data_IF_357065700370
#
_entry.id   IF_357065700370
#
_cell.length_a   1.000
_cell.length_b   1.000
_cell.length_c   1.000
_cell.angle_alpha   90.00
_cell.angle_beta   90.00
_cell.angle_gamma   90.00
#
_symmetry.space_group_name_H-M   'P 1'
#
loop_
_entity.id
_entity.type
_entity.pdbx_description
1 polymer ?
#
# COMPACT_ATOMS: atom_id res chain seq x y z
N UNK A 1 35.24 -8.62 -43.07
CA UNK A 1 34.24 -10.10 -42.62
C UNK A 1 34.34 -10.09 -41.16
N UNK A 2 35.34 -9.91 -40.18
CA UNK A 2 35.27 -9.88 -38.49
C UNK A 2 34.16 -8.50 -38.11
N UNK A 3 34.68 -7.64 -38.90
CA UNK A 3 33.95 -6.21 -37.90
C UNK A 3 31.91 -6.28 -38.30
N UNK A 4 31.52 -7.10 -39.20
CA UNK A 4 30.42 -7.54 -38.93
C UNK A 4 29.62 -8.78 -38.19
N UNK A 5 30.47 -9.64 -37.75
CA UNK A 5 30.32 -10.43 -36.71
C UNK A 5 30.57 -9.82 -35.66
N UNK A 6 31.77 -8.71 -35.15
CA UNK A 6 30.99 -7.89 -33.79
C UNK A 6 30.48 -7.14 -33.59
N UNK A 7 29.67 -6.11 -34.80
CA UNK A 7 28.66 -5.90 -34.36
C UNK A 7 27.42 -6.75 -34.29
N UNK A 8 26.62 -7.79 -34.59
CA UNK A 8 26.08 -8.53 -34.92
C UNK A 8 25.91 -9.49 -32.99
N UNK A 9 27.70 -9.58 -32.31
CA UNK A 9 27.51 -9.75 -31.08
C UNK A 9 27.01 -9.19 -30.28
N UNK A 10 27.55 -8.03 -30.62
CA UNK A 10 26.99 -6.56 -29.58
C UNK A 10 25.86 -6.40 -29.27
N UNK A 11 24.95 -6.21 -30.58
CA UNK A 11 23.37 -6.08 -30.76
C UNK A 11 23.01 -7.50 -29.76
N UNK A 12 23.09 -8.59 -29.95
CA UNK A 12 23.05 -9.60 -29.26
C UNK A 12 22.91 -10.05 -28.28
N UNK A 13 23.92 -9.23 -27.65
CA UNK A 13 24.07 -8.64 -26.12
C UNK A 13 23.41 -7.74 -25.67
N UNK A 14 23.04 -6.63 -26.29
CA UNK A 14 22.10 -5.73 -25.69
C UNK A 14 20.86 -5.68 -25.87
N UNK A 15 20.35 -7.06 -26.31
CA UNK A 15 18.93 -7.60 -26.47
C UNK A 15 18.68 -8.73 -25.16
N UNK A 16 19.61 -8.96 -24.77
CA UNK A 16 19.89 -9.57 -23.76
C UNK A 16 19.56 -9.23 -22.73
N UNK A 17 20.20 -7.76 -22.50
CA UNK A 17 19.84 -7.64 -21.10
C UNK A 17 18.99 -7.14 -20.37
N UNK A 18 18.08 -6.50 -21.58
CA UNK A 18 16.75 -5.78 -21.52
C UNK A 18 15.39 -7.01 -21.10
N UNK A 19 15.55 -8.33 -21.97
CA UNK A 19 14.69 -9.35 -21.41
C UNK A 19 14.75 -9.84 -19.96
N UNK A 20 16.02 -10.08 -19.55
CA UNK A 20 16.31 -10.53 -18.10
C UNK A 20 15.82 -9.42 -17.27
N UNK A 21 15.84 -8.40 -17.30
CA UNK A 21 15.65 -7.23 -16.14
C UNK A 21 14.09 -6.85 -16.28
N UNK A 22 13.28 -7.06 -17.21
CA UNK A 22 12.09 -7.35 -16.97
C UNK A 22 11.14 -8.45 -16.62
N UNK A 23 11.59 -9.53 -16.96
CA UNK A 23 11.31 -10.80 -16.12
C UNK A 23 11.42 -11.07 -14.81
N UNK A 24 12.45 -10.34 -14.42
CA UNK A 24 13.17 -10.08 -12.83
C UNK A 24 12.05 -9.46 -11.79
N UNK A 25 11.75 -8.42 -12.75
CA UNK A 25 10.81 -7.51 -11.94
C UNK A 25 9.41 -8.07 -12.13
N UNK A 26 8.59 -8.71 -13.19
CA UNK A 26 7.67 -9.47 -13.20
C UNK A 26 7.33 -10.37 -12.31
N UNK A 27 8.47 -11.26 -12.23
CA UNK A 27 8.73 -12.59 -10.76
C UNK A 27 8.14 -11.82 -10.02
N UNK A 28 9.08 -10.43 -9.61
CA UNK A 28 9.22 -10.16 -7.84
C UNK A 28 7.57 -9.53 -7.75
N UNK A 29 7.02 -8.72 -8.61
CA UNK A 29 5.98 -8.29 -8.77
C UNK A 29 4.67 -9.62 -8.43
N UNK A 30 4.65 -10.73 -9.03
CA UNK A 30 3.97 -11.59 -8.12
C UNK A 30 4.36 -12.12 -7.33
N UNK A 31 5.74 -12.47 -6.77
CA UNK A 31 5.79 -13.15 -5.13
C UNK A 31 5.41 -12.13 -4.46
N UNK A 32 5.52 -10.71 -4.47
CA UNK A 32 5.23 -10.03 -3.52
C UNK A 32 3.22 -10.25 -3.35
N UNK A 33 2.87 -9.94 -4.74
CA UNK A 33 1.39 -10.41 -4.57
C UNK A 33 0.74 -11.06 -4.42
N UNK A 34 1.56 -12.77 -4.28
CA UNK A 34 1.29 -13.78 -3.70
C UNK A 34 1.77 -14.01 -2.07
N UNK A 35 2.65 -13.24 -1.71
CA UNK A 35 2.53 -12.96 -0.68
C UNK A 35 1.65 -11.93 0.32
N UNK A 36 1.12 -11.20 -0.18
CA UNK A 36 -0.13 -10.34 0.20
C UNK A 36 -1.44 -10.70 0.33
N UNK A 37 -1.59 -11.29 -0.88
CA UNK A 37 -3.01 -12.10 -1.11
C UNK A 37 -3.43 -13.27 0.18
N UNK A 38 -2.15 -13.67 0.68
CA UNK A 38 -2.37 -15.34 1.41
C UNK A 38 -2.66 -14.20 2.72
N UNK A 39 -2.94 -12.43 3.04
CA UNK A 39 -3.14 -12.19 4.25
C UNK A 39 -4.35 -11.82 4.30
N UNK A 40 -5.24 -12.09 4.79
CA UNK A 40 -6.40 -11.91 5.09
C UNK A 40 -6.77 -10.90 6.10
N UNK A 41 -5.95 -10.86 7.39
CA UNK A 41 -5.80 -9.81 8.38
C UNK A 41 -4.69 -9.59 8.64
N UNK A 42 -4.84 -8.36 9.13
CA UNK A 42 -3.74 -7.91 9.86
C UNK A 42 -3.76 -6.87 11.07
N UNK A 43 -2.76 -6.71 12.01
CA UNK A 43 -3.19 -5.73 13.35
C UNK A 43 -1.83 -5.67 13.46
N UNK A 44 -1.53 -4.20 14.32
CA UNK A 44 0.28 -4.05 14.71
C UNK A 44 -0.28 -2.50 15.09
N UNK A 45 0.83 -1.92 15.17
CA UNK A 45 0.91 -0.42 15.92
C UNK A 45 1.43 0.15 14.36
N UNK A 46 1.41 1.86 14.69
CA UNK A 46 1.79 2.14 13.31
C UNK A 46 2.37 3.71 13.95
N UNK A 47 3.19 4.11 13.10
CA UNK A 47 3.73 5.82 13.62
C UNK A 47 3.57 6.21 11.84
N UNK A 48 2.64 7.27 12.03
CA UNK A 48 2.47 8.11 10.93
C UNK A 48 3.20 9.72 10.99
N UNK A 49 4.11 10.10 9.75
CA UNK A 49 4.75 11.00 9.30
C UNK A 49 3.95 11.82 8.92
N UNK A 50 3.70 12.73 8.88
CA UNK A 50 2.88 14.55 8.34
C UNK A 50 3.95 15.05 7.39
N UNK A 51 3.38 16.12 6.27
CA UNK A 51 4.63 16.90 5.30
C UNK A 51 4.53 18.14 6.34
N UNK A 52 3.88 18.47 7.32
CA UNK A 52 4.37 19.65 8.07
C UNK A 52 5.18 19.24 9.37
N UNK A 53 5.30 18.06 9.11
CA UNK A 53 6.54 17.30 10.67
C UNK A 53 5.90 17.02 11.37
N UNK A 54 4.78 16.93 11.82
CA UNK A 54 3.99 16.49 12.66
C UNK A 54 3.56 14.86 12.46
N UNK A 55 3.85 14.24 13.77
CA UNK A 55 3.75 12.47 14.23
C UNK A 55 2.55 12.59 14.58
N UNK A 56 2.04 11.59 14.21
CA UNK A 56 0.87 10.46 14.94
C UNK A 56 1.23 8.98 14.92
N UNK A 57 0.85 8.44 16.02
CA UNK A 57 0.82 7.00 16.36
C UNK A 57 -0.43 6.29 16.75
N UNK A 58 -0.35 5.41 16.61
CA UNK A 58 -1.80 4.83 17.14
C UNK A 58 -1.29 2.88 16.69
N UNK A 59 -2.68 2.54 16.63
CA UNK A 59 -3.15 0.75 16.17
C UNK A 59 -3.76 0.98 15.12
N UNK A 60 -3.56 0.05 14.79
CA UNK A 60 -4.49 -0.51 13.16
C UNK A 60 -4.78 -2.29 13.36
N UNK A 61 -6.25 -1.95 12.48
CA UNK A 61 -6.52 -3.46 12.01
C UNK A 61 -6.91 -3.19 10.97
N UNK A 62 -6.39 -4.52 10.05
CA UNK A 62 -6.76 -4.96 8.51
C UNK A 62 -7.61 -5.86 8.67
N UNK A 63 -8.74 -6.16 7.66
CA UNK A 63 -9.38 -7.35 7.11
C UNK A 63 -9.91 -7.12 5.59
N UNK A 64 -9.64 -8.08 4.60
CA UNK A 64 -9.58 -7.77 3.60
C UNK A 64 -11.55 -8.64 3.43
N UNK A 65 -12.01 -7.95 2.32
CA UNK A 65 -11.62 -6.97 1.95
C UNK A 65 -12.05 -5.47 2.73
N UNK A 66 -12.12 -4.36 1.85
CA UNK A 66 -12.24 -2.83 2.14
C UNK A 66 -12.09 -2.26 3.74
N UNK A 67 -11.89 -3.33 5.00
CA UNK A 67 -11.95 -2.91 5.83
C UNK A 67 -10.96 -2.55 6.77
N UNK A 68 -10.33 -1.57 6.96
CA UNK A 68 -9.33 -1.16 8.27
C UNK A 68 -9.82 -0.07 9.10
N UNK A 69 -9.44 -0.22 10.32
CA UNK A 69 -9.29 0.62 11.36
C UNK A 69 -8.11 0.96 12.13
N UNK A 70 -8.17 2.42 11.97
CA UNK A 70 -6.57 3.52 12.81
C UNK A 70 -7.47 4.13 13.91
N UNK A 71 -6.56 3.84 14.57
CA UNK A 71 -7.47 4.51 16.28
C UNK A 71 -5.40 5.30 16.79
N UNK A 72 -5.81 6.33 16.76
CA UNK A 72 -4.76 7.29 16.55
C UNK A 72 -4.85 8.05 18.34
N UNK A 73 -3.51 7.34 18.75
CA UNK A 73 -3.54 7.74 20.65
C UNK A 73 -3.37 9.05 21.22
N UNK A 74 -2.69 10.12 20.22
CA UNK A 74 -2.30 11.04 20.41
C UNK A 74 -3.26 12.29 20.13
N UNK A 75 -4.49 12.08 19.11
CA UNK A 75 -5.12 12.99 18.94
C UNK A 75 -6.92 12.52 19.21
N UNK A 76 -7.14 11.13 19.89
CA UNK A 76 -8.10 10.54 20.16
C UNK A 76 -9.21 10.44 19.10
N UNK A 77 -8.65 9.95 17.51
CA UNK A 77 -9.36 9.87 16.41
C UNK A 77 -9.13 8.58 16.39
N UNK A 78 -10.36 8.05 15.41
CA UNK A 78 -10.79 6.65 14.71
C UNK A 78 -11.06 7.11 13.01
N UNK A 79 -9.86 6.40 12.22
CA UNK A 79 -10.66 6.47 11.14
C UNK A 79 -11.08 4.72 10.83
N UNK A 80 -12.36 4.46 10.22
CA UNK A 80 -12.22 3.24 9.52
C UNK A 80 -12.96 3.38 7.83
N UNK A 81 -12.51 2.46 7.32
CA UNK A 81 -12.78 1.94 6.27
C UNK A 81 -14.28 1.08 6.08
N UNK A 82 -14.54 1.38 5.64
CA UNK A 82 -15.63 0.34 4.55
C UNK A 82 -15.61 -0.06 2.85
N UNK A 83 -16.53 -0.83 2.46
CA UNK A 83 -16.52 -0.87 0.76
C UNK A 83 -16.61 0.38 0.21
N UNK A 84 -17.11 1.40 0.82
CA UNK A 84 -17.60 2.37 0.09
C UNK A 84 -17.51 3.75 0.41
N UNK A 85 -16.82 3.87 1.97
CA UNK A 85 -16.24 5.02 2.58
C UNK A 85 -15.13 5.12 3.54
N UNK A 86 -14.19 5.72 3.52
CA UNK A 86 -13.69 6.38 4.79
C UNK A 86 -14.24 7.25 5.96
N UNK A 87 -14.41 6.83 7.13
CA UNK A 87 -14.92 7.30 8.33
C UNK A 87 -14.42 7.68 9.16
N UNK A 88 -14.32 9.02 9.68
CA UNK A 88 -13.73 9.79 10.33
C UNK A 88 -14.69 9.74 11.38
N UNK A 89 -13.67 8.94 13.13
CA UNK A 89 -14.81 9.27 14.43
C UNK A 89 -13.77 10.10 15.50
N UNK A 90 -14.76 10.69 16.09
CA UNK A 90 -14.04 11.34 17.45
C UNK A 90 -13.52 10.24 18.75
N UNK A 91 -13.18 10.69 19.89
CA UNK A 91 -13.16 9.93 20.74
C UNK A 91 -14.25 8.91 21.30
N UNK A 92 -15.15 9.81 21.51
CA UNK A 92 -16.65 8.55 21.64
C UNK A 92 -17.39 7.52 20.60
N UNK A 93 -16.40 7.75 19.35
CA UNK A 93 -16.76 6.87 18.12
C UNK A 93 -18.00 7.48 17.33
N UNK A 94 -18.08 8.87 17.60
CA UNK A 94 -19.11 9.00 16.21
C UNK A 94 -18.86 9.82 15.14
N UNK A 95 -18.89 9.24 14.43
CA UNK A 95 -19.06 9.90 13.13
C UNK A 95 -18.33 11.45 12.78
N UNK A 96 -17.46 11.86 12.87
CA UNK A 96 -17.40 13.46 12.31
C UNK A 96 -17.76 14.09 10.81
N UNK A 97 -16.61 12.67 9.69
CA UNK A 97 -17.08 12.86 8.61
C UNK A 97 -16.73 12.05 7.78
N UNK A 98 -16.93 11.51 6.62
CA UNK A 98 -16.58 10.59 5.20
C UNK A 98 -16.46 11.14 3.88
N UNK A 99 -15.20 10.03 3.15
CA UNK A 99 -14.74 10.33 2.27
C UNK A 99 -15.37 9.13 1.45
N UNK A 100 -15.34 9.28 -0.01
CA UNK A 100 -15.25 8.08 -0.73
C UNK A 100 -14.19 7.34 -0.74
N UNK A 101 -13.64 5.93 -0.74
CA UNK A 101 -12.77 5.15 -0.87
C UNK A 101 -11.94 5.06 -2.32
N UNK A 102 -13.14 4.90 -2.95
CA UNK A 102 -12.70 5.18 -4.70
C UNK A 102 -11.37 6.75 -4.57
N UNK A 103 -11.89 7.06 -4.29
CA UNK A 103 -10.74 7.93 -4.04
C UNK A 103 -9.66 8.34 -3.57
N UNK A 104 -8.94 7.01 -3.13
CA UNK A 104 -7.78 6.70 -2.09
C UNK A 104 -7.00 5.79 -2.51
N UNK A 105 -6.04 6.11 -2.67
CA UNK A 105 -4.94 4.82 -2.52
C UNK A 105 -4.84 4.01 -2.15
N UNK A 106 -5.62 4.03 -0.81
CA UNK A 106 -5.43 2.81 -0.16
C UNK A 106 -6.85 1.39 -0.33
N UNK A 107 -7.70 1.82 -1.04
CA UNK A 107 -8.63 0.93 -1.37
C UNK A 107 -7.28 -0.16 -2.38
N UNK A 108 -6.59 -0.06 -3.11
CA UNK A 108 -5.74 -1.09 -3.59
C UNK A 108 -5.43 -2.01 -3.04
N UNK A 109 -4.82 -1.89 -1.80
CA UNK A 109 -4.28 -2.57 -0.65
C UNK A 109 -5.36 -3.09 0.07
N UNK A 110 -6.41 -3.04 0.15
CA UNK A 110 -7.60 -3.16 0.64
C UNK A 110 -8.85 -4.34 -0.04
N UNK A 111 -8.11 -4.59 -1.53
CA UNK A 111 -9.22 -5.35 -2.53
C UNK A 111 -8.67 -6.48 -1.80
N UNK A 112 -9.85 -8.20 -2.25
CA UNK A 112 -9.19 -8.73 -1.56
C UNK A 112 -7.92 -9.90 -2.33
N UNK A 113 -8.23 -9.55 -3.37
CA UNK A 113 -6.63 -10.07 -4.22
C UNK A 113 -6.61 -8.79 -5.28
N UNK A 114 -4.99 -8.56 -4.85
CA UNK A 114 -4.22 -7.67 -5.84
C UNK A 114 -4.15 -8.78 -6.96
N UNK A 115 -3.88 -7.82 -8.13
CA UNK A 115 -3.26 -8.69 -9.60
C UNK A 115 -3.07 -7.42 -9.99
N UNK A 116 -1.44 -7.05 -9.85
CA UNK A 116 -0.44 -6.05 -10.66
C UNK A 116 -0.49 -6.09 -12.19
N UNK A 117 -0.72 -6.88 -12.07
CA UNK A 117 -0.65 -7.13 -13.88
C UNK A 117 -1.60 -6.33 -14.68
N UNK A 118 -3.10 -6.67 -13.94
CA UNK A 118 -4.51 -6.33 -14.84
C UNK A 118 -4.82 -4.80 -14.31
N UNK A 119 -4.09 -4.87 -12.73
CA UNK A 119 -4.55 -3.02 -12.56
C UNK A 119 -4.14 -1.97 -13.69
N UNK A 120 -5.65 -1.06 -13.45
CA UNK A 120 -5.38 -0.10 -15.01
C UNK A 120 -4.51 1.43 -14.26
N UNK A 121 -3.31 0.87 -13.61
CA UNK A 121 -2.81 2.06 -13.31
C UNK A 121 -1.56 1.89 -13.53
N UNK A 122 -0.44 2.35 -13.33
CA UNK A 122 0.74 2.92 -13.61
C UNK A 122 1.62 1.93 -12.37
N UNK A 123 2.05 0.92 -12.45
CA UNK A 123 3.11 0.19 -11.60
C UNK A 123 4.59 -0.11 -12.10
N UNK A 124 5.44 1.22 -11.19
CA UNK A 124 6.77 0.62 -11.05
C UNK A 124 7.71 -0.11 -9.78
N UNK A 125 8.75 -1.17 -9.76
CA UNK A 125 8.94 -1.82 -8.64
C UNK A 125 10.37 -0.63 -8.78
N UNK A 126 10.66 -0.38 -7.59
CA UNK A 126 12.32 -0.14 -7.37
C UNK A 126 12.77 -0.99 -5.93
N UNK A 127 14.14 -1.55 -6.48
CA UNK A 127 14.80 -1.91 -5.32
C UNK A 127 16.18 -0.76 -4.74
N UNK A 128 15.55 -0.63 -3.33
CA UNK A 128 15.98 0.13 -2.81
C UNK A 128 17.00 -0.51 -0.68
N UNK A 129 17.92 -0.39 -1.04
CA UNK A 129 18.21 -0.94 0.54
C UNK A 129 17.95 -1.94 0.54
N UNK A 130 17.33 -2.45 1.64
CA UNK A 130 16.16 -3.73 2.26
C UNK A 130 15.35 -3.59 2.03
N UNK A 131 14.33 -2.75 1.05
CA UNK A 131 13.21 -2.82 0.62
C UNK A 131 12.87 -2.94 -0.67
N UNK A 132 11.51 -3.19 -0.99
CA UNK A 132 10.62 -3.47 -2.09
C UNK A 132 10.24 -2.57 -2.29
N UNK A 133 9.77 -1.03 -3.07
CA UNK A 133 8.90 -0.17 -3.15
C UNK A 133 7.89 -0.33 -4.44
N UNK A 134 6.94 -0.51 -3.91
CA UNK A 134 6.09 -0.61 -5.71
C UNK A 134 5.62 0.69 -5.60
N UNK A 135 5.34 1.41 -6.50
CA UNK A 135 4.61 2.57 -6.81
C UNK A 135 3.44 2.53 -7.75
N UNK A 136 2.33 3.03 -6.94
CA UNK A 136 1.08 2.93 -7.56
C UNK A 136 0.52 3.92 -7.50
N UNK A 137 0.12 4.62 -9.24
CA UNK A 137 0.26 5.87 -9.71
C UNK A 137 -1.03 5.38 -10.85
N UNK A 138 -2.83 5.94 -10.41
CA UNK A 138 -3.93 6.26 -11.34
C UNK A 138 -3.77 7.10 -12.50
N UNK A 139 -3.83 6.39 -13.39
CA UNK A 139 -4.21 7.66 -14.54
C UNK A 139 -4.83 8.81 -14.44
N UNK A 140 -6.36 8.62 -13.38
CA UNK A 140 -7.37 9.24 -13.40
C UNK A 140 -6.88 10.20 -12.35
N UNK A 141 -6.39 9.97 -11.39
CA UNK A 141 -6.15 9.85 -9.78
C UNK A 141 -4.47 11.24 -9.52
N UNK A 142 -4.46 12.27 -9.35
CA UNK A 142 -4.02 13.34 -8.95
C UNK A 142 -2.92 12.20 -7.29
N UNK A 143 -2.15 12.06 -7.73
CA UNK A 143 -1.05 11.51 -6.46
C UNK A 143 -0.85 9.77 -6.51
N UNK A 144 0.15 9.12 -6.08
CA UNK A 144 1.00 8.14 -6.29
C UNK A 144 1.01 7.59 -4.46
N UNK A 145 0.49 6.03 -4.50
CA UNK A 145 1.11 5.09 -3.53
C UNK A 145 2.18 4.80 -3.67
N UNK A 146 3.08 4.52 -2.44
CA UNK A 146 4.37 3.50 -2.57
C UNK A 146 4.07 2.66 -1.16
N UNK A 147 4.36 1.65 -1.54
CA UNK A 147 4.13 0.43 -0.64
C UNK A 147 5.70 -0.41 -0.37
N UNK A 148 6.06 -0.49 0.41
CA UNK A 148 7.49 -0.54 0.52
C UNK A 148 7.26 -2.20 1.58
N UNK A 149 7.88 -3.03 0.86
CA UNK A 149 8.16 -4.37 1.45
C UNK A 149 9.09 -4.85 1.63
N UNK A 150 9.96 -5.62 3.00
CA UNK A 150 10.64 -6.02 3.77
C UNK A 150 11.28 -6.98 2.54
N UNK A 151 12.52 -6.75 2.23
CA UNK A 151 13.08 -8.22 0.89
C UNK A 151 13.42 -9.47 1.67
N UNK A 152 13.80 -9.54 2.65
CA UNK A 152 13.80 -10.60 3.48
C UNK A 152 12.47 -11.70 4.08
N UNK A 153 11.16 -10.93 4.35
CA UNK A 153 10.02 -11.73 4.68
C UNK A 153 8.69 -11.10 3.76
N UNK A 154 9.07 -10.32 2.75
CA UNK A 154 7.76 -9.50 1.84
C UNK A 154 6.54 -8.99 2.80
N UNK A 155 7.56 -8.46 3.68
CA UNK A 155 5.98 -7.98 4.93
C UNK A 155 5.85 -6.51 4.42
N UNK A 156 4.68 -5.84 4.49
CA UNK A 156 4.69 -4.36 4.35
C UNK A 156 5.52 -3.76 5.43
N UNK A 157 6.13 -2.71 5.02
CA UNK A 157 6.74 -1.65 6.31
C UNK A 157 6.48 -0.63 6.31
N UNK A 158 6.20 0.06 5.07
CA UNK A 158 6.01 1.29 5.20
C UNK A 158 4.75 1.30 3.99
N UNK A 159 3.86 2.05 4.27
CA UNK A 159 3.09 2.62 3.35
C UNK A 159 3.40 4.53 3.00
N UNK A 160 3.44 4.74 2.14
CA UNK A 160 3.20 6.20 2.21
C UNK A 160 2.45 6.87 0.56
N UNK A 161 1.37 7.99 0.76
CA UNK A 161 0.72 8.76 -0.48
C UNK A 161 1.50 10.02 -0.87
N UNK A 162 1.69 10.15 -1.49
CA UNK A 162 1.98 11.32 -2.28
C UNK A 162 1.24 11.80 -2.91
N UNK A 163 -0.13 13.25 -2.74
CA UNK A 163 -0.71 13.91 -3.06
C UNK A 163 -0.54 14.93 -4.21
N UNK A 164 -2.12 15.39 -4.96
CA UNK A 164 -1.96 16.56 -6.06
C UNK A 164 -0.59 17.55 -5.61
N UNK A 165 -0.52 17.81 -4.32
CA UNK A 165 0.59 19.21 -3.73
C UNK A 165 1.66 18.72 -3.42
N UNK A 166 2.20 17.16 -3.64
CA UNK A 166 3.49 17.09 -3.49
C UNK A 166 3.61 17.03 -1.89
N UNK A 167 2.33 16.50 -1.13
CA UNK A 167 2.44 16.38 0.16
C UNK A 167 2.78 14.86 0.61
N UNK A 168 3.78 14.48 1.15
CA UNK A 168 3.83 13.01 1.71
C UNK A 168 3.36 12.81 2.91
N UNK A 169 2.59 12.06 3.09
CA UNK A 169 1.76 11.43 4.40
C UNK A 169 2.39 9.45 4.40
N UNK A 170 3.48 9.60 5.42
CA UNK A 170 4.21 8.02 5.40
C UNK A 170 3.54 7.48 6.56
N UNK A 171 3.12 6.08 6.44
CA UNK A 171 3.14 5.05 7.64
C UNK A 171 3.31 4.31 7.47
N UNK A 172 4.42 3.80 9.03
CA UNK A 172 5.54 2.84 9.13
C UNK A 172 4.75 1.96 10.87
N UNK A 173 5.02 0.56 9.62
CA UNK A 173 3.55 -0.59 10.79
C UNK A 173 4.49 -1.47 11.31
N UNK A 174 4.56 -1.38 12.84
CA UNK A 174 5.49 -2.26 13.54
C UNK A 174 4.68 -3.38 14.04
N UNK A 175 5.06 -4.52 15.20
CA UNK A 175 4.66 -5.57 15.61
C UNK A 175 3.66 -5.97 15.08
N UNK A 176 3.41 -6.23 13.98
CA UNK A 176 2.47 -7.22 12.86
C UNK A 176 2.22 -8.04 13.21
N UNK A 177 0.97 -8.44 13.16
CA UNK A 177 0.49 -9.76 13.56
C UNK A 177 -0.48 -10.36 12.27
N UNK A 178 -0.28 -11.23 11.59
CA UNK A 178 -0.85 -11.54 10.17
C UNK A 178 -2.02 -12.98 10.41
N UNK A 179 -3.14 -13.07 9.87
CA UNK A 179 -4.18 -13.87 9.64
C UNK A 179 -4.61 -14.57 11.28
N UNK A 180 -4.79 -13.39 12.09
CA UNK A 180 -5.91 -13.04 13.50
C UNK A 180 -7.25 -13.08 13.48
N UNK A 181 -7.49 -13.57 14.38
CA UNK A 181 -9.23 -13.29 14.50
C UNK A 181 -9.75 -11.80 14.61
N UNK A 182 -10.13 -10.83 13.95
CA UNK A 182 -10.50 -9.57 14.22
C UNK A 182 -12.48 -9.52 14.00
N UNK A 183 -12.80 -9.06 15.08
CA UNK A 183 -14.74 -9.11 15.62
C UNK A 183 -14.87 -8.25 14.64
N UNK A 184 -16.28 -8.50 13.52
CA UNK A 184 -16.37 -7.37 12.56
C UNK A 184 -17.01 -6.22 13.24
N UNK A 185 -17.20 -6.34 14.51
CA UNK A 185 -17.70 -5.65 15.52
C UNK A 185 -16.64 -3.69 16.11
N UNK A 186 -15.23 -4.64 15.44
CA UNK A 186 -14.00 -3.76 15.48
C UNK A 186 -14.27 -3.00 14.30
N UNK A 187 -15.04 -2.80 13.25
CA UNK A 187 -15.29 -1.93 11.74
C UNK A 187 -16.41 -1.49 12.07
N UNK A 188 -17.50 -1.40 13.17
CA UNK A 188 -18.79 -0.76 13.52
C UNK A 188 -18.70 0.54 13.88
N UNK A 189 -19.06 1.72 12.87
CA UNK A 189 -19.26 2.88 13.38
C UNK A 189 -20.66 3.47 13.70
N UNK A 190 -20.19 4.10 14.92
CA UNK A 190 -21.50 4.81 15.53
C UNK A 190 -22.05 6.18 15.38
N UNK A 191 -23.16 6.60 14.63
CA UNK A 191 -24.70 7.15 14.05
C UNK A 191 -24.90 7.77 15.46
N UNK A 192 -24.56 9.04 16.06
CA UNK A 192 -25.45 9.71 16.44
C UNK A 192 -27.12 9.49 16.17
N UNK A 193 -28.01 9.44 17.26
CA UNK A 193 -29.68 9.71 16.74
C UNK A 193 -30.17 10.80 16.94
N UNK A 194 -30.42 11.37 15.79
CA UNK A 194 -30.99 12.40 15.83
C UNK A 194 -32.26 12.30 16.90
#
# INVERSE_FOLDING_TARGET
MLIKVLILIIVIKFFSAFTVSAFDEKFLLNTIEDHWNKIATMSGDFIQYNSDETMSYGKFFLSKPFKSKFIYENNNETIITTETLIVLLDKEGFRIDSYPILNSPIKNLLINEIDFQNMKTNIKINKKNNLYDIYISDLNQKGVAIFSFKKDSLDLEKWEIIDEFDQSTVLEFTKIKKNISISPETYKVRYKKN
#
